data_IF_201299802891
#
_entry.id   IF_201299802891
#
_cell.length_a   1.000
_cell.length_b   1.000
_cell.length_c   1.000
_cell.angle_alpha   90.00
_cell.angle_beta   90.00
_cell.angle_gamma   90.00
#
_symmetry.space_group_name_H-M   'P 1'
#
loop_
_entity.id
_entity.type
_entity.pdbx_description
1 polymer ?
#
# COMPACT_ATOMS: atom_id res chain seq x y z
N UNK A 1 26.99 77.06 6.20
CA UNK A 1 27.31 76.26 5.34
C UNK A 1 27.54 75.70 5.55
N UNK A 2 27.49 73.89 5.64
CA UNK A 2 28.13 72.82 5.67
C UNK A 2 27.55 71.89 5.21
N UNK A 3 28.17 70.89 4.80
CA UNK A 3 28.21 70.07 3.60
C UNK A 3 27.63 68.68 3.90
N UNK A 4 26.65 68.05 3.02
CA UNK A 4 26.94 66.29 2.77
C UNK A 4 25.71 65.63 3.55
N UNK A 5 24.70 65.03 3.29
CA UNK A 5 25.11 63.74 2.48
C UNK A 5 23.67 63.29 1.10
N UNK A 6 24.03 62.51 0.48
CA UNK A 6 23.18 61.71 -0.54
C UNK A 6 22.72 60.61 0.38
N UNK A 7 21.66 60.08 0.59
CA UNK A 7 21.65 58.07 0.06
C UNK A 7 20.06 58.14 -0.28
N UNK A 8 20.32 57.48 -1.10
CA UNK A 8 19.15 56.58 -2.20
C UNK A 8 18.34 55.75 -0.87
N UNK A 9 17.28 56.43 -0.80
CA UNK A 9 16.03 55.22 -0.49
C UNK A 9 15.92 54.01 -0.53
N UNK A 10 16.29 52.84 0.17
CA UNK A 10 16.60 51.45 -0.19
C UNK A 10 15.40 50.64 0.27
N UNK A 11 14.14 50.64 -0.57
CA UNK A 11 12.89 50.33 -0.72
C UNK A 11 13.22 49.05 -0.02
N UNK A 12 13.27 48.86 1.43
CA UNK A 12 13.35 47.56 2.01
C UNK A 12 11.95 46.65 1.64
N UNK A 13 12.12 46.13 0.72
CA UNK A 13 11.46 44.48 0.63
C UNK A 13 11.55 43.73 1.26
N UNK A 14 10.56 43.69 2.50
CA UNK A 14 10.60 43.12 3.23
C UNK A 14 10.27 41.64 2.72
N UNK A 15 11.00 40.98 2.39
CA UNK A 15 10.34 39.74 1.67
C UNK A 15 10.20 38.67 2.87
N UNK A 16 8.96 38.96 3.70
CA UNK A 16 8.46 37.99 4.23
C UNK A 16 8.23 36.69 3.49
N UNK A 17 9.45 35.47 3.56
CA UNK A 17 9.32 34.56 3.17
C UNK A 17 8.77 33.52 3.98
N UNK A 18 7.09 33.76 3.91
CA UNK A 18 6.42 32.60 4.51
C UNK A 18 6.81 31.29 3.84
N UNK A 19 7.78 30.49 4.50
CA UNK A 19 7.57 28.89 4.03
C UNK A 19 6.38 28.52 4.61
N UNK A 20 5.62 28.69 3.56
CA UNK A 20 4.40 27.38 3.80
C UNK A 20 5.05 26.17 3.59
N UNK A 21 5.22 25.79 4.63
CA UNK A 21 5.47 24.01 4.49
C UNK A 21 4.26 23.64 4.24
N UNK A 22 4.22 23.22 3.06
CA UNK A 22 3.19 22.57 2.75
C UNK A 22 3.39 21.68 3.15
N UNK A 23 2.72 20.91 4.48
CA UNK A 23 2.32 20.08 4.42
C UNK A 23 1.32 19.09 3.71
N UNK A 24 2.02 18.89 3.24
CA UNK A 24 0.89 17.82 2.08
C UNK A 24 0.59 16.80 3.28
N UNK A 25 -0.49 17.05 3.35
CA UNK A 25 -1.85 16.19 3.87
C UNK A 25 -2.13 15.17 2.53
N UNK A 26 -1.00 14.50 2.28
CA UNK A 26 -1.04 13.12 1.33
C UNK A 26 -2.05 12.51 2.34
N UNK A 27 -3.57 12.57 1.82
CA UNK A 27 -4.77 12.31 2.37
C UNK A 27 -4.37 10.54 2.22
N UNK A 28 -3.27 9.71 2.47
CA UNK A 28 -2.62 8.31 2.30
C UNK A 28 -4.26 7.91 2.85
N UNK A 29 -4.83 7.38 1.51
CA UNK A 29 -5.72 5.95 1.51
C UNK A 29 -4.62 5.17 2.64
N UNK A 30 -5.58 4.80 3.56
CA UNK A 30 -4.84 4.02 3.93
C UNK A 30 -5.45 2.59 3.50
N UNK A 31 -4.91 2.00 2.99
CA UNK A 31 -5.48 1.01 1.39
C UNK A 31 -5.63 -0.06 2.70
N UNK A 32 -7.30 0.43 2.91
CA UNK A 32 -8.00 -0.57 3.62
C UNK A 32 -7.34 -2.31 3.33
N UNK A 33 -6.35 -3.11 4.28
CA UNK A 33 -6.97 -4.74 3.62
C UNK A 33 -7.01 -4.82 2.62
N UNK A 34 -5.97 -5.68 1.99
CA UNK A 34 -6.21 -6.11 0.36
C UNK A 34 -7.73 -6.87 0.12
N UNK A 35 -8.08 -6.91 -0.63
CA UNK A 35 -9.62 -7.60 -1.06
C UNK A 35 -9.93 -8.83 -1.11
N UNK A 36 -10.74 -9.09 -1.14
CA UNK A 36 -10.76 -10.82 -0.76
C UNK A 36 -10.17 -11.79 -2.01
N UNK A 37 -9.35 -13.02 -1.89
CA UNK A 37 -8.41 -13.37 -2.54
C UNK A 37 -6.91 -12.73 -3.19
N UNK A 38 -6.76 -11.56 -1.99
CA UNK A 38 -5.50 -10.82 -2.42
C UNK A 38 -4.80 -10.73 -0.73
N UNK A 39 -3.76 -10.75 -0.52
CA UNK A 39 -2.56 -10.55 0.83
C UNK A 39 -1.69 -9.48 0.53
N UNK A 40 -1.61 -8.90 1.60
CA UNK A 40 0.08 -8.11 1.38
C UNK A 40 0.75 -8.47 1.26
N UNK A 41 1.41 -8.27 0.33
CA UNK A 41 3.05 -8.38 0.11
C UNK A 41 4.17 -7.12 0.04
N UNK A 42 3.68 -6.28 0.56
CA UNK A 42 4.69 -4.98 1.08
C UNK A 42 3.91 -3.97 1.84
N UNK A 43 4.63 -3.73 2.95
CA UNK A 43 4.62 -2.90 3.84
C UNK A 43 5.37 -2.04 4.64
N UNK A 44 4.99 -0.84 4.45
CA UNK A 44 5.97 0.44 4.93
C UNK A 44 5.79 0.82 6.12
N UNK A 45 6.73 1.11 7.41
CA UNK A 45 6.37 1.45 8.69
C UNK A 45 7.11 2.84 9.27
N UNK A 46 6.21 3.85 8.83
CA UNK A 46 6.91 5.07 8.99
C UNK A 46 5.91 5.99 10.32
N UNK A 47 7.03 6.80 11.02
CA UNK A 47 6.19 7.14 11.83
C UNK A 47 5.24 6.37 13.01
N UNK A 48 5.16 5.02 13.55
CA UNK A 48 4.00 4.26 14.32
C UNK A 48 2.95 3.93 13.61
N UNK A 49 3.01 4.31 11.76
CA UNK A 49 2.06 3.45 11.03
C UNK A 49 2.56 2.60 10.04
N UNK A 50 1.52 1.63 10.08
CA UNK A 50 2.12 0.94 8.93
C UNK A 50 1.32 0.90 7.80
N UNK A 51 1.96 0.92 6.95
CA UNK A 51 1.43 1.25 4.92
C UNK A 51 1.61 -0.05 4.57
N UNK A 52 0.06 -0.06 3.70
CA UNK A 52 0.58 -1.38 2.90
C UNK A 52 1.08 -1.26 1.58
N UNK A 53 2.03 -1.20 0.94
CA UNK A 53 2.96 -0.81 -0.42
C UNK A 53 2.40 -1.84 -1.39
N UNK A 54 1.64 -2.91 -1.14
CA UNK A 54 1.16 -4.36 -2.64
C UNK A 54 0.21 -4.88 -2.01
N UNK A 55 -0.81 -5.50 -2.46
CA UNK A 55 -1.65 -6.47 -2.44
C UNK A 55 -1.09 -7.69 -3.75
N UNK A 56 -0.73 -8.44 -3.11
CA UNK A 56 -0.37 -9.42 -4.12
C UNK A 56 -1.74 -10.58 -4.25
N UNK A 57 -2.02 -10.92 -5.63
CA UNK A 57 -3.07 -12.03 -5.25
C UNK A 57 -2.69 -13.44 -5.12
N UNK A 58 -3.91 -13.74 -4.27
CA UNK A 58 -3.23 -15.42 -3.76
C UNK A 58 -2.91 -16.00 -4.74
N UNK A 59 -1.65 -17.26 -5.05
CA UNK A 59 -1.97 -17.86 -5.92
C UNK A 59 -2.87 -18.84 -6.47
N UNK A 60 -2.64 -19.34 -8.02
CA UNK A 60 -3.34 -20.51 -8.16
C UNK A 60 -2.69 -21.34 -8.35
N UNK A 61 -3.41 -22.35 -7.72
CA UNK A 61 -3.26 -24.70 -7.94
C UNK A 61 -3.80 -24.88 -9.31
N UNK A 62 -2.86 -25.19 -10.49
CA UNK A 62 -3.48 -24.96 -11.48
C UNK A 62 -4.99 -24.86 -12.01
N UNK A 63 -4.99 -23.63 -11.70
CA UNK A 63 -5.93 -22.71 -12.78
C UNK A 63 -7.03 -22.21 -11.59
N UNK A 64 -6.91 -22.62 -10.06
CA UNK A 64 -8.18 -22.01 -9.30
C UNK A 64 -6.80 -21.29 -7.86
N UNK A 65 -7.37 -20.03 -8.23
CA UNK A 65 -6.82 -19.11 -7.71
C UNK A 65 -7.28 -19.50 -5.99
N UNK A 66 -6.55 -19.17 -5.17
CA UNK A 66 -6.98 -19.81 -4.04
C UNK A 66 -7.59 -17.99 -3.63
N UNK A 67 -8.35 -17.96 -2.09
CA UNK A 67 -9.83 -16.96 -1.58
C UNK A 67 -8.53 -16.93 0.09
N UNK A 68 -9.01 -15.37 0.29
CA UNK A 68 -8.77 -14.85 1.39
C UNK A 68 -9.94 -14.00 1.63
N UNK A 69 -10.19 -13.70 3.44
CA UNK A 69 -10.80 -12.64 3.58
C UNK A 69 -10.20 -11.20 3.38
N UNK A 70 -10.87 -10.09 3.11
CA UNK A 70 -10.26 -9.01 2.98
C UNK A 70 -9.52 -8.71 4.12
N UNK A 71 -8.44 -8.24 4.17
CA UNK A 71 -7.49 -7.51 5.02
C UNK A 71 -6.20 -8.44 5.39
N UNK A 72 -6.27 -9.91 4.63
CA UNK A 72 -5.09 -10.57 5.46
C UNK A 72 -3.87 -10.17 4.79
N UNK A 73 -2.92 -10.53 5.53
CA UNK A 73 -1.19 -9.58 5.16
C UNK A 73 -0.58 -11.06 5.40
N UNK A 74 -1.14 -12.22 5.15
CA UNK A 74 0.08 -13.52 5.30
C UNK A 74 -0.39 -14.38 3.97
N UNK A 75 0.30 -14.69 3.29
CA UNK A 75 0.01 -15.51 1.60
C UNK A 75 -0.89 -16.96 2.98
N UNK A 76 -0.65 -17.57 4.08
CA UNK A 76 -1.06 -18.67 4.92
C UNK A 76 -2.44 -18.58 5.18
N UNK A 77 -2.83 -17.11 4.88
CA UNK A 77 -4.04 -16.76 4.90
C UNK A 77 -4.80 -17.43 3.91
N UNK A 78 -4.36 -17.21 2.69
CA UNK A 78 -4.79 -17.67 1.32
C UNK A 78 -5.21 -19.21 1.76
N UNK A 79 -6.40 -19.61 1.14
CA UNK A 79 -7.10 -21.18 0.44
C UNK A 79 -7.18 -21.51 -0.24
N UNK A 80 -7.72 -22.65 -1.03
CA UNK A 80 -8.45 -22.93 -1.62
C UNK A 80 -9.85 -23.25 -1.74
N UNK A 81 -10.69 -23.34 -1.53
CA UNK A 81 -12.43 -23.83 -0.94
C UNK A 81 -12.46 -24.57 -1.43
N UNK A 82 -13.09 -25.66 -0.22
CA UNK A 82 -13.52 -27.04 -0.87
C UNK A 82 -14.64 -27.16 -2.11
N UNK A 83 -14.93 -28.07 -2.96
CA UNK A 83 -15.88 -28.57 -3.71
C UNK A 83 -15.27 -27.44 -5.26
N UNK A 84 -13.64 -27.35 -5.24
CA UNK A 84 -13.42 -27.07 -6.15
C UNK A 84 -12.32 -27.96 -6.88
N UNK A 85 -12.87 -27.88 -8.36
CA UNK A 85 -12.08 -28.89 -9.37
C UNK A 85 -10.53 -28.07 -10.14
N UNK A 86 -9.59 -29.27 -9.91
CA UNK A 86 -8.80 -28.82 -10.92
C UNK A 86 -8.43 -30.07 -11.61
N UNK A 87 -7.66 -29.67 -12.74
CA UNK A 87 -7.37 -30.67 -13.99
C UNK A 87 -6.10 -31.05 -14.23
N UNK A 88 -5.25 -31.95 -13.74
CA UNK A 88 -3.99 -31.99 -14.56
C UNK A 88 -3.65 -33.46 -15.36
N UNK A 89 -2.54 -33.96 -15.64
CA UNK A 89 -2.47 -34.24 -16.83
C UNK A 89 -2.62 -35.95 -16.19
N UNK A 90 -3.01 -36.13 -15.04
CA UNK A 90 -3.53 -37.61 -14.68
C UNK A 90 -5.02 -37.51 -14.50
N UNK A 91 -5.78 -36.46 -14.72
CA UNK A 91 -6.69 -36.42 -14.26
C UNK A 91 -7.92 -35.00 -14.05
N UNK A 92 -9.02 -34.96 -13.59
CA UNK A 92 -9.50 -34.21 -13.07
C UNK A 92 -9.87 -34.75 -11.52
N UNK A 93 -9.06 -33.69 -10.36
CA UNK A 93 -9.13 -33.69 -8.84
C UNK A 93 -10.07 -32.88 -8.27
N UNK A 94 -10.57 -33.09 -6.64
CA UNK A 94 -11.73 -32.06 -6.41
C UNK A 94 -10.93 -32.51 -4.47
N UNK A 95 -10.75 -30.30 -3.85
CA UNK A 95 -10.74 -30.57 -3.09
C UNK A 95 -11.98 -30.74 -1.97
N UNK A 96 -12.00 -31.96 -1.25
CA UNK A 96 -12.83 -32.36 -0.52
C UNK A 96 -12.99 -31.34 0.98
N UNK A 97 -11.70 -30.38 1.18
CA UNK A 97 -11.52 -30.10 2.26
C UNK A 97 -10.66 -28.36 1.75
N UNK A 98 -11.06 -27.33 2.68
CA UNK A 98 -10.04 -26.00 2.41
C UNK A 98 -8.93 -26.18 2.00
N UNK A 99 -7.98 -26.45 1.62
CA UNK A 99 -6.46 -26.38 1.22
C UNK A 99 -5.52 -24.61 1.42
N UNK A 100 -5.28 -24.71 2.80
CA UNK A 100 -4.40 -23.25 3.48
C UNK A 100 -2.98 -23.51 3.11
N UNK A 101 -2.29 -22.04 2.41
CA UNK A 101 -0.81 -22.32 2.56
C UNK A 101 -0.37 -22.72 3.26
N UNK A 102 0.92 -22.89 3.64
CA UNK A 102 2.02 -22.89 4.45
C UNK A 102 3.22 -22.51 4.08
N UNK A 103 4.18 -22.43 4.96
CA UNK A 103 5.31 -22.01 4.64
C UNK A 103 6.63 -23.15 5.36
#
# INVERSE_FOLDING_TARGET
MKLRYLFTGAFLLMWCTTTYAATTVTKKCVVASCDAGYYVSGSVSAGGSTYYTGCTRCPALNGVYGTTSAGMSKITDCAIPAGRNFSDSAGTWSFTQACKYSN
#
